data_IF_024685785045
#
_entry.id   IF_024685785045
#
_cell.length_a   1.000
_cell.length_b   1.000
_cell.length_c   1.000
_cell.angle_alpha   90.00
_cell.angle_beta   90.00
_cell.angle_gamma   90.00
#
_symmetry.space_group_name_H-M   'P 1'
#
loop_
_entity.id
_entity.type
_entity.pdbx_description
1 polymer ?
#
# COMPACT_ATOMS: atom_id res chain seq x y z
N UNK A 1 0.11 -31.84 18.91
CA UNK A 1 0.21 -30.88 19.19
C UNK A 1 1.52 -30.06 17.94
N UNK A 2 1.19 -29.20 17.42
CA UNK A 2 2.59 -28.71 16.17
C UNK A 2 3.62 -28.08 17.13
N UNK A 3 4.46 -28.22 16.83
CA UNK A 3 5.45 -27.00 17.39
C UNK A 3 4.91 -25.69 17.89
N UNK A 4 5.72 -25.29 18.13
CA UNK A 4 5.09 -23.85 18.45
C UNK A 4 5.97 -23.08 17.93
N UNK A 5 5.39 -22.17 16.52
CA UNK A 5 6.62 -21.14 15.82
C UNK A 5 6.89 -20.07 17.41
N UNK A 6 8.43 -20.27 17.20
CA UNK A 6 9.04 -19.12 17.53
C UNK A 6 9.14 -18.02 17.22
N UNK A 7 9.79 -16.56 17.86
CA UNK A 7 10.07 -15.52 17.07
C UNK A 7 11.20 -15.84 16.55
N UNK A 8 12.26 -16.45 16.58
CA UNK A 8 13.55 -17.11 16.10
C UNK A 8 13.18 -17.95 14.72
N UNK A 9 12.37 -18.59 14.54
CA UNK A 9 11.96 -19.13 13.51
C UNK A 9 10.95 -18.02 12.47
N UNK A 10 10.20 -17.05 12.62
CA UNK A 10 10.08 -15.64 12.05
C UNK A 10 10.98 -14.97 11.17
N UNK A 11 12.50 -14.66 12.45
CA UNK A 11 13.11 -14.18 11.67
C UNK A 11 13.57 -14.82 11.03
N UNK A 12 14.01 -16.26 10.75
CA UNK A 12 14.95 -17.17 10.25
C UNK A 12 14.44 -17.43 8.58
N UNK A 13 12.86 -16.78 8.83
CA UNK A 13 11.92 -17.57 7.39
C UNK A 13 11.89 -16.14 6.92
N UNK A 14 11.92 -14.83 7.37
CA UNK A 14 11.94 -13.50 6.68
C UNK A 14 12.83 -13.22 6.04
N UNK A 15 14.34 -14.04 6.63
CA UNK A 15 15.88 -13.17 6.65
C UNK A 15 15.93 -14.14 5.31
N UNK A 16 15.38 -15.48 5.23
CA UNK A 16 15.98 -16.83 4.20
C UNK A 16 14.81 -16.59 3.07
N UNK A 17 13.68 -16.26 2.97
CA UNK A 17 12.60 -16.09 1.73
C UNK A 17 12.35 -14.72 1.83
N UNK A 18 12.38 -13.61 1.98
CA UNK A 18 11.47 -12.55 1.23
C UNK A 18 12.59 -11.71 2.09
N UNK A 19 13.93 -11.38 2.64
CA UNK A 19 14.80 -10.08 3.06
C UNK A 19 15.55 -9.62 1.67
N UNK A 20 14.89 -8.71 1.07
CA UNK A 20 16.15 -8.01 -0.11
C UNK A 20 14.97 -8.72 -1.35
N UNK A 21 13.99 -9.48 -1.45
CA UNK A 21 13.23 -10.08 -2.60
C UNK A 21 12.01 -9.11 -2.72
N UNK A 22 11.49 -9.06 -3.94
CA UNK A 22 10.16 -8.74 -4.43
C UNK A 22 9.31 -9.63 -3.61
N UNK A 23 8.05 -9.47 -2.66
CA UNK A 23 7.14 -10.13 -1.93
C UNK A 23 5.89 -10.11 -2.58
N UNK A 24 5.10 -11.23 -2.59
CA UNK A 24 3.81 -11.00 -3.64
C UNK A 24 3.09 -11.61 -2.49
N UNK A 25 2.62 -10.66 -1.69
CA UNK A 25 1.90 -10.87 -0.54
C UNK A 25 -0.10 -10.36 -1.50
N UNK A 26 -0.02 -10.36 -2.35
CA UNK A 26 -0.91 -9.36 -3.27
C UNK A 26 -0.03 -9.14 -4.72
N UNK A 27 -0.35 -10.06 -5.52
CA UNK A 27 -0.65 -9.74 -7.01
C UNK A 27 -1.81 -9.46 -7.28
N UNK A 28 -2.00 -8.06 -7.72
CA UNK A 28 -3.07 -7.57 -8.28
C UNK A 28 -2.91 -8.61 -9.38
N UNK A 29 -3.44 -9.35 -9.89
CA UNK A 29 -3.58 -9.78 -10.88
C UNK A 29 -3.35 -9.16 -12.35
N UNK A 30 -4.05 -8.02 -12.13
CA UNK A 30 -4.43 -6.95 -12.82
C UNK A 30 -4.34 -5.74 -12.62
N UNK A 31 -3.51 -4.69 -13.32
CA UNK A 31 -3.05 -3.35 -12.75
C UNK A 31 -4.40 -2.57 -12.08
N UNK A 32 -3.82 -2.39 -10.59
CA UNK A 32 -4.94 -1.44 -9.97
C UNK A 32 -5.42 -0.07 -11.37
N UNK A 33 -6.76 0.01 -11.49
CA UNK A 33 -7.12 1.10 -12.23
C UNK A 33 -7.90 2.08 -11.41
N UNK A 34 -7.20 3.34 -11.83
CA UNK A 34 -7.70 4.86 -10.68
C UNK A 34 -9.34 5.34 -11.19
N UNK A 35 -10.38 4.50 -10.98
CA UNK A 35 -11.77 4.71 -11.32
C UNK A 35 -12.15 6.21 -10.57
N UNK A 36 -13.05 6.70 -11.56
CA UNK A 36 -13.09 8.62 -10.83
C UNK A 36 -13.97 8.34 -9.69
N UNK A 37 -14.82 7.47 -9.25
CA UNK A 37 -16.03 7.16 -8.24
C UNK A 37 -14.90 6.88 -6.88
N UNK A 38 -13.75 6.04 -6.85
CA UNK A 38 -12.98 5.57 -6.02
C UNK A 38 -12.33 6.88 -5.37
N UNK A 39 -11.44 7.30 -6.55
CA UNK A 39 -10.62 8.18 -6.19
C UNK A 39 -11.58 9.22 -5.00
N UNK A 40 -12.86 9.59 -5.65
CA UNK A 40 -13.33 10.95 -4.98
C UNK A 40 -14.40 10.43 -3.29
N UNK A 41 -14.49 8.96 -3.12
CA UNK A 41 -14.86 8.16 -2.06
C UNK A 41 -14.14 8.09 -1.52
N UNK A 42 -12.54 7.91 -1.62
CA UNK A 42 -11.22 7.92 -0.63
C UNK A 42 -10.95 9.05 -0.33
N UNK A 43 -11.36 9.92 -1.17
CA UNK A 43 -10.74 11.28 -0.15
C UNK A 43 -12.12 12.23 0.57
N UNK A 44 -12.95 11.80 0.28
CA UNK A 44 -14.54 11.59 1.53
C UNK A 44 -14.01 10.93 2.78
N UNK A 45 -13.29 9.72 2.46
CA UNK A 45 -13.00 8.50 3.47
C UNK A 45 -11.75 9.47 4.21
N UNK A 46 -11.36 10.02 4.08
CA UNK A 46 -10.34 10.88 4.93
C UNK A 46 -10.86 12.26 5.03
N UNK A 47 -12.28 12.71 5.18
CA UNK A 47 -12.81 13.88 5.15
C UNK A 47 -12.10 15.32 4.19
N UNK A 48 -11.52 14.89 3.21
CA UNK A 48 -11.16 15.85 2.22
C UNK A 48 -12.21 15.91 1.19
N UNK A 49 -12.49 17.14 0.87
CA UNK A 49 -13.31 17.77 0.06
C UNK A 49 -12.73 18.72 -0.95
N UNK A 50 -11.87 18.16 -0.94
CA UNK A 50 -11.06 19.68 -2.25
C UNK A 50 -11.44 18.96 -3.74
N UNK A 51 -11.66 20.16 -3.85
CA UNK A 51 -12.97 19.94 -5.71
C UNK A 51 -12.04 19.37 -6.68
N UNK A 52 -10.39 19.38 -6.54
CA UNK A 52 -9.65 18.44 -7.36
C UNK A 52 -9.69 17.26 -7.35
N UNK A 53 -10.38 16.43 -6.02
CA UNK A 53 -10.39 15.13 -5.99
C UNK A 53 -11.57 14.99 -6.03
N UNK A 54 -12.21 15.86 -6.04
CA UNK A 54 -13.59 15.04 -5.73
C UNK A 54 -14.83 15.56 -6.91
N UNK A 55 -14.49 17.00 -7.53
CA UNK A 55 -15.29 16.95 -8.83
C UNK A 55 -14.30 17.33 -10.06
N UNK A 56 -15.04 16.47 -10.88
CA UNK A 56 -14.42 15.84 -12.57
C UNK A 56 -14.23 17.60 -13.09
N UNK A 57 -15.26 18.25 -12.55
CA UNK A 57 -15.67 19.17 -13.75
C UNK A 57 -14.86 20.37 -13.32
N UNK A 58 -14.53 20.91 -12.10
CA UNK A 58 -14.02 21.74 -11.23
C UNK A 58 -12.52 21.08 -11.86
N UNK A 59 -12.15 19.91 -11.36
CA UNK A 59 -10.53 19.67 -11.99
C UNK A 59 -10.01 19.63 -13.74
N UNK A 60 -11.33 19.32 -14.38
CA UNK A 60 -11.05 19.99 -15.69
C UNK A 60 -10.93 21.21 -16.19
N UNK A 61 -10.59 21.83 -15.16
CA UNK A 61 -10.30 23.53 -15.48
C UNK A 61 -8.76 23.88 -15.05
N UNK A 62 -8.53 22.63 -13.97
CA UNK A 62 -7.35 22.63 -13.16
C UNK A 62 -6.45 22.91 -14.42
N UNK A 63 -4.88 23.56 -14.18
CA UNK A 63 -3.28 22.42 -15.15
C UNK A 63 -3.38 21.16 -15.14
N UNK A 64 -4.31 20.69 -14.88
CA UNK A 64 -3.76 18.74 -14.94
C UNK A 64 -5.26 18.11 -15.94
N UNK A 65 -6.35 19.37 -16.31
CA UNK A 65 -7.29 19.00 -17.08
C UNK A 65 -7.93 17.56 -16.72
N UNK A 66 -7.58 17.37 -15.84
CA UNK A 66 -8.28 15.96 -15.61
C UNK A 66 -8.80 15.93 -13.80
N UNK A 67 -9.84 14.93 -13.36
CA UNK A 67 -9.35 14.60 -11.39
C UNK A 67 -8.11 13.94 -11.07
N UNK A 68 -7.70 14.14 -10.14
CA UNK A 68 -6.61 13.37 -9.30
C UNK A 68 -7.03 12.95 -8.33
N UNK A 69 -6.19 11.65 -8.20
CA UNK A 69 -6.45 11.07 -6.41
C UNK A 69 -5.49 12.28 -5.93
N UNK A 70 -5.99 12.03 -4.38
CA UNK A 70 -5.00 12.36 -3.03
C UNK A 70 -3.75 11.75 -3.51
N UNK A 71 -3.16 12.20 -2.61
CA UNK A 71 -1.57 11.81 -3.19
C UNK A 71 -1.63 10.90 -1.86
N UNK A 72 -1.76 10.18 -0.67
CA UNK A 72 -1.82 8.94 0.48
C UNK A 72 -2.94 7.74 -0.35
N UNK A 73 -3.69 7.97 -1.94
CA UNK A 73 -4.13 6.71 -2.60
C UNK A 73 -3.20 5.64 -2.69
N UNK A 74 -1.97 5.54 -2.45
CA UNK A 74 -0.93 4.99 -2.43
C UNK A 74 -1.33 3.67 -1.25
N UNK A 75 -1.63 4.17 -0.06
CA UNK A 75 -2.34 3.71 0.85
C UNK A 75 -3.45 2.26 0.97
N UNK A 76 -4.11 2.72 -0.49
CA UNK A 76 -5.04 1.82 -0.67
C UNK A 76 -4.57 0.88 -1.94
N UNK A 77 -3.68 1.19 -2.91
CA UNK A 77 -2.99 0.29 -3.77
C UNK A 77 -1.97 -0.49 -3.10
N UNK A 78 -1.04 -0.29 -1.83
CA UNK A 78 -0.37 -1.00 -1.28
C UNK A 78 -0.24 -0.82 0.04
N UNK A 79 -1.22 -1.50 1.02
CA UNK A 79 -1.43 -0.86 2.58
C UNK A 79 0.05 -1.59 3.45
N UNK A 80 0.97 -1.03 3.82
CA UNK A 80 1.55 -0.89 4.61
C UNK A 80 1.30 -1.62 6.55
N UNK A 81 -0.06 -2.23 6.25
CA UNK A 81 -0.17 -3.05 7.48
C UNK A 81 -0.09 -4.32 7.31
N UNK A 82 -0.09 -4.69 6.24
CA UNK A 82 -0.09 -5.85 5.57
C UNK A 82 0.59 -7.14 6.86
N UNK A 83 0.35 -8.68 7.22
CA UNK A 83 0.67 -9.38 7.74
C UNK A 83 2.52 -9.58 6.91
N UNK A 84 2.40 -9.00 5.54
CA UNK A 84 3.84 -8.89 4.93
C UNK A 84 3.42 -10.62 4.09
N UNK A 85 4.13 -10.83 4.03
CA UNK A 85 4.34 -12.36 3.15
C UNK A 85 4.18 -13.39 4.63
N UNK A 86 4.09 -13.10 5.33
CA UNK A 86 3.23 -14.15 6.87
C UNK A 86 2.21 -13.97 6.89
N UNK A 87 1.10 -13.56 6.07
CA UNK A 87 -0.73 -13.57 6.52
C UNK A 87 -0.76 -14.60 6.70
N UNK A 88 -0.37 -15.98 6.13
CA UNK A 88 -1.23 -17.12 5.98
C UNK A 88 -0.39 -18.12 6.48
N UNK A 89 0.67 -17.70 7.41
CA UNK A 89 1.65 -18.24 8.28
C UNK A 89 0.96 -18.25 9.68
N UNK A 90 1.08 -19.53 10.68
CA UNK A 90 1.05 -19.54 12.07
C UNK A 90 2.32 -18.72 12.86
N UNK A 91 3.14 -17.62 12.78
CA UNK A 91 3.48 -16.76 13.61
C UNK A 91 2.41 -16.53 14.92
N UNK A 92 2.93 -16.51 16.05
CA UNK A 92 2.02 -15.32 16.90
C UNK A 92 2.24 -14.05 16.65
N UNK A 93 2.45 -13.64 15.96
CA UNK A 93 2.68 -11.99 15.60
C UNK A 93 1.38 -10.79 15.17
N UNK A 94 1.34 -9.69 15.76
CA UNK A 94 0.74 -8.56 16.03
C UNK A 94 1.44 -7.48 14.66
N UNK A 95 0.99 -6.82 14.03
CA UNK A 95 1.86 -5.66 13.40
C UNK A 95 1.25 -4.58 13.98
N UNK A 96 2.58 -3.58 14.30
CA UNK A 96 2.03 -2.09 14.25
C UNK A 96 2.94 -1.45 13.52
N UNK A 97 2.34 -0.69 12.89
CA UNK A 97 2.98 0.30 11.86
C UNK A 97 3.51 2.03 12.79
N UNK A 98 4.87 2.09 13.07
CA UNK A 98 5.66 2.88 13.60
C UNK A 98 5.99 3.76 12.92
N UNK A 99 5.30 3.99 11.78
CA UNK A 99 5.75 5.29 10.68
C UNK A 99 5.50 4.80 8.56
N UNK A 100 5.35 5.96 8.22
CA UNK A 100 5.50 5.81 6.91
C UNK A 100 6.26 6.83 6.06
N UNK A 101 6.93 6.58 4.87
CA UNK A 101 7.42 8.09 4.01
C UNK A 101 6.98 7.41 2.68
N UNK A 102 6.72 8.95 2.29
CA UNK A 102 6.15 8.94 0.80
C UNK A 102 6.77 9.58 -0.28
N UNK A 103 7.55 9.72 -1.32
CA UNK A 103 7.76 10.64 -1.93
C UNK A 103 7.07 10.41 -3.45
N UNK A 104 6.80 11.50 -3.67
CA UNK A 104 5.76 11.68 -5.01
C UNK A 104 6.87 12.23 -6.48
N UNK A 105 6.60 11.21 -7.35
CA UNK A 105 7.46 11.90 -8.78
C UNK A 105 6.45 12.52 -9.94
N UNK A 106 5.72 12.50 -9.29
CA UNK A 106 4.44 12.44 -9.94
C UNK A 106 2.94 12.65 -9.60
N UNK A 107 1.78 12.89 -10.08
CA UNK A 107 0.28 13.21 -10.29
C UNK A 107 -0.31 11.52 -10.51
N UNK A 108 -1.13 11.17 -9.69
CA UNK A 108 -2.17 10.13 -10.12
C UNK A 108 -3.29 10.90 -10.66
N UNK A 109 -3.54 10.09 -11.68
CA UNK A 109 -4.66 10.59 -12.86
C UNK A 109 -5.94 9.90 -12.51
N UNK A 110 -7.46 10.06 -12.62
CA UNK A 110 -8.40 9.12 -13.02
C UNK A 110 -7.92 8.31 -14.26
N UNK A 111 -8.02 6.85 -14.54
CA UNK A 111 -7.88 6.19 -15.15
C UNK A 111 -6.10 5.68 -15.36
N UNK A 112 -5.48 6.01 -15.03
CA UNK A 112 -4.11 5.72 -14.20
C UNK A 112 -4.17 3.92 -14.19
N UNK A 113 -3.55 3.07 -14.27
CA UNK A 113 -3.44 1.98 -14.06
C UNK A 113 -2.10 1.45 -13.23
N UNK A 114 -2.09 1.02 -11.96
CA UNK A 114 -0.70 1.29 -11.60
C UNK A 114 -0.51 -0.18 -11.57
N UNK A 115 0.82 -0.53 -10.93
CA UNK A 115 1.96 -1.64 -10.53
C UNK A 115 2.56 -1.86 -9.69
N UNK A 116 3.18 -2.89 -8.40
CA UNK A 116 3.35 -2.27 -7.37
C UNK A 116 4.18 -3.57 -6.87
N UNK A 117 5.83 -3.05 -6.84
CA UNK A 117 6.33 -4.24 -5.86
C UNK A 117 6.49 -3.82 -4.14
N UNK A 118 6.94 -4.93 -3.19
CA UNK A 118 7.06 -4.80 -2.37
C UNK A 118 8.39 -5.18 -2.01
N UNK A 119 9.07 -5.25 -0.63
CA UNK A 119 10.42 -5.43 -0.48
C UNK A 119 10.62 -5.32 1.04
N UNK A 120 11.00 -6.47 1.69
CA UNK A 120 11.08 -6.37 2.89
C UNK A 120 12.96 -5.51 2.93
N UNK A 121 12.72 -4.37 3.19
CA UNK A 121 14.54 -3.91 2.91
C UNK A 121 15.71 -4.04 4.33
N UNK A 122 14.73 -4.17 5.70
CA UNK A 122 15.73 -4.53 6.86
C UNK A 122 14.45 -5.18 7.39
N UNK A 123 15.25 -5.96 8.75
CA UNK A 123 15.14 -6.75 9.95
C UNK A 123 15.54 -6.05 11.06
N UNK A 124 14.91 -5.98 12.09
CA UNK A 124 15.97 -6.04 13.10
C UNK A 124 15.29 -6.12 14.31
N UNK A 125 15.96 -7.12 15.20
CA UNK A 125 15.44 -7.32 16.37
C UNK A 125 15.63 -5.50 17.24
N UNK A 126 14.75 -5.56 18.31
CA UNK A 126 14.94 -4.39 19.35
C UNK A 126 15.05 -5.46 20.64
N UNK A 127 16.01 -5.55 21.52
CA UNK A 127 16.41 -5.89 22.54
C UNK A 127 15.70 -4.64 23.79
#
# INVERSE_FOLDING_TARGET
>A
MPEELTFDDLEKDLRNNYLGKDVDENKLDEPFELHWRFLRDFAWGLSDDNPLFCDPAYAARTRWGCQLAIPTICASIRYPQSHLVIWDKPYPATNLVAGCKFEWFNVFRVGDRLTSSLMIKDIQRKV
#
